data_IF_778623524686
#
_entry.id   IF_778623524686
#
_cell.length_a   1.000
_cell.length_b   1.000
_cell.length_c   1.000
_cell.angle_alpha   90.00
_cell.angle_beta   90.00
_cell.angle_gamma   90.00
#
_symmetry.space_group_name_H-M   'P 1'
#
loop_
_entity.id
_entity.type
_entity.pdbx_description
1 polymer ?
#
# COMPACT_ATOMS: atom_id res chain seq x y z
N UNK A 1 23.07 11.64 6.48
CA UNK A 1 22.39 11.28 5.04
C UNK A 1 21.13 10.31 5.34
N UNK A 2 20.20 10.90 4.88
CA UNK A 2 18.71 10.75 5.02
C UNK A 2 18.49 8.97 4.08
N UNK A 3 19.08 8.06 4.41
CA UNK A 3 18.65 6.45 3.78
C UNK A 3 17.56 5.89 3.83
N UNK A 4 17.20 5.11 3.10
CA UNK A 4 15.93 4.65 2.98
C UNK A 4 16.29 2.92 3.14
N UNK A 5 15.07 1.82 3.18
CA UNK A 5 15.12 0.66 2.58
C UNK A 5 13.40 0.68 2.27
N UNK A 6 13.31 -0.52 1.47
CA UNK A 6 12.10 -1.06 1.10
C UNK A 6 11.94 -2.41 0.96
N UNK A 7 10.63 -3.12 2.09
CA UNK A 7 10.75 -4.43 2.12
C UNK A 7 10.07 -4.95 0.45
N UNK A 8 10.48 -5.94 0.40
CA UNK A 8 9.96 -6.32 -0.75
C UNK A 8 9.75 -7.81 -0.53
N UNK A 9 8.55 -8.51 -1.68
CA UNK A 9 8.31 -10.03 -0.96
C UNK A 9 8.24 -10.91 -2.22
N UNK A 10 9.00 -12.38 -2.82
CA UNK A 10 8.53 -12.75 -3.88
C UNK A 10 6.88 -12.91 -4.55
N UNK A 11 6.60 -12.61 -5.63
CA UNK A 11 5.75 -13.00 -6.23
C UNK A 11 5.41 -13.85 -6.79
N UNK A 12 6.33 -14.59 -7.34
CA UNK A 12 6.78 -15.99 -8.30
C UNK A 12 7.91 -16.46 -7.01
N UNK A 13 7.79 -17.27 -6.52
CA UNK A 13 9.16 -17.33 -5.38
C UNK A 13 9.99 -18.63 -6.22
N UNK A 14 9.56 -19.11 -7.27
CA UNK A 14 10.77 -20.16 -8.51
C UNK A 14 11.80 -19.44 -8.66
N UNK A 15 10.98 -18.67 -10.01
CA UNK A 15 11.49 -17.09 -10.82
C UNK A 15 12.51 -16.60 -9.51
N UNK A 16 12.14 -15.84 -8.74
CA UNK A 16 12.79 -15.04 -7.85
C UNK A 16 13.71 -15.54 -7.07
N UNK A 17 13.84 -16.78 -6.30
CA UNK A 17 15.08 -17.45 -5.98
C UNK A 17 15.99 -17.71 -6.80
N UNK A 18 15.44 -18.32 -8.19
CA UNK A 18 16.09 -17.93 -9.43
C UNK A 18 16.92 -17.47 -9.75
N UNK A 19 16.28 -16.41 -9.55
CA UNK A 19 17.56 -14.61 -9.76
C UNK A 19 18.38 -14.62 -9.26
N UNK A 20 18.19 -14.60 -7.26
CA UNK A 20 19.30 -14.38 -6.45
C UNK A 20 20.56 -15.78 -6.86
N UNK A 21 19.73 -16.89 -6.54
CA UNK A 21 20.11 -17.96 -6.54
C UNK A 21 20.10 -18.81 -7.39
N UNK A 22 20.36 -18.91 -8.63
CA UNK A 22 20.42 -19.61 -10.21
C UNK A 22 20.43 -21.24 -9.99
N UNK A 23 21.45 -22.20 -9.17
CA UNK A 23 21.06 -23.33 -8.82
C UNK A 23 20.03 -23.51 -8.63
N UNK A 24 19.75 -23.28 -7.08
CA UNK A 24 18.69 -23.72 -5.76
C UNK A 24 17.14 -22.98 -7.10
N UNK A 25 16.87 -22.08 -7.50
CA UNK A 25 15.79 -22.06 -8.08
C UNK A 25 15.55 -23.01 -9.66
N UNK A 26 16.67 -23.74 -9.83
CA UNK A 26 16.77 -24.43 -11.00
C UNK A 26 16.21 -25.99 -10.54
N UNK A 27 17.04 -26.19 -9.55
CA UNK A 27 16.47 -27.58 -8.97
C UNK A 27 15.31 -27.80 -7.70
N UNK A 28 15.54 -26.79 -7.36
CA UNK A 28 13.70 -27.02 -6.49
C UNK A 28 12.53 -26.91 -6.80
N UNK A 29 11.76 -27.53 -6.70
CA UNK A 29 10.26 -27.63 -7.06
C UNK A 29 9.75 -26.70 -6.35
N UNK A 30 9.04 -25.60 -6.97
CA UNK A 30 8.57 -24.52 -6.05
C UNK A 30 7.64 -24.64 -4.72
N UNK A 31 6.92 -25.82 -4.60
CA UNK A 31 6.35 -26.13 -3.50
C UNK A 31 7.38 -26.43 -2.23
N UNK A 32 8.27 -27.11 -2.47
CA UNK A 32 9.93 -26.77 -1.53
C UNK A 32 10.81 -25.45 -1.38
N UNK A 33 10.96 -24.64 -2.68
CA UNK A 33 10.81 -23.14 -2.00
C UNK A 33 9.51 -22.93 -1.29
N UNK A 34 8.56 -22.80 -1.49
CA UNK A 34 7.61 -22.21 -0.41
C UNK A 34 7.39 -22.72 0.62
N UNK A 35 7.88 -23.88 1.14
CA UNK A 35 7.97 -24.82 2.34
C UNK A 35 8.66 -24.46 2.75
N UNK A 36 10.67 -23.81 2.41
CA UNK A 36 11.39 -23.83 3.06
C UNK A 36 11.75 -22.22 2.86
N UNK A 37 11.02 -21.54 2.65
CA UNK A 37 11.18 -19.59 2.05
C UNK A 37 10.84 -19.24 3.62
N UNK A 38 10.08 -19.75 4.45
CA UNK A 38 9.48 -19.05 5.76
C UNK A 38 10.31 -19.86 6.67
N UNK A 39 11.38 -20.34 6.68
CA UNK A 39 12.37 -20.48 7.48
C UNK A 39 13.95 -19.79 7.00
N UNK A 40 13.56 -19.37 5.89
CA UNK A 40 14.99 -18.15 5.31
C UNK A 40 15.08 -17.29 6.48
N UNK A 41 16.25 -16.49 6.36
CA UNK A 41 16.28 -15.29 6.54
C UNK A 41 15.98 -14.22 6.33
N UNK A 42 15.81 -12.99 6.15
CA UNK A 42 15.50 -11.66 5.33
C UNK A 42 16.99 -11.62 4.30
N UNK A 43 17.04 -11.35 2.92
CA UNK A 43 17.90 -11.79 1.93
C UNK A 43 17.93 -9.74 1.23
N UNK A 44 18.82 -9.59 1.37
CA UNK A 44 19.45 -8.01 0.62
C UNK A 44 19.44 -8.54 -0.69
N UNK A 45 18.71 -7.82 -1.40
CA UNK A 45 18.61 -7.65 -2.80
C UNK A 45 19.55 -6.50 -3.80
N UNK A 46 19.20 -5.45 -3.24
CA UNK A 46 19.98 -4.70 -4.04
C UNK A 46 20.19 -3.07 -3.46
N UNK A 47 21.27 -2.32 -3.60
CA UNK A 47 21.53 -0.91 -3.29
C UNK A 47 21.36 -0.14 -4.28
N UNK A 48 20.31 1.22 -3.79
CA UNK A 48 19.90 2.47 -4.96
C UNK A 48 20.77 3.25 -4.61
N UNK A 49 21.48 3.66 -5.39
CA UNK A 49 21.78 5.11 -5.61
C UNK A 49 21.65 5.75 -7.09
N UNK A 50 22.15 6.76 -6.87
CA UNK A 50 21.98 7.55 -8.02
C UNK A 50 21.21 9.03 -7.58
N UNK A 51 20.01 8.73 -6.41
CA UNK A 51 19.32 9.30 -6.01
C UNK A 51 19.86 10.82 -6.02
N UNK A 52 18.95 11.93 -6.20
CA UNK A 52 19.19 13.40 -5.43
C UNK A 52 18.08 14.12 -5.42
N UNK A 53 17.77 14.80 -4.07
CA UNK A 53 16.81 15.12 -4.16
C UNK A 53 16.72 16.92 -4.68
N UNK A 54 15.56 17.06 -5.72
CA UNK A 54 15.49 18.03 -6.45
C UNK A 54 15.11 19.38 -5.32
N UNK A 55 14.61 19.18 -4.65
CA UNK A 55 14.43 20.54 -3.85
C UNK A 55 16.05 20.94 -2.91
N UNK A 56 16.78 19.89 -2.82
CA UNK A 56 18.01 20.24 -2.02
C UNK A 56 19.18 19.79 -2.25
N UNK A 57 19.29 19.30 -3.43
CA UNK A 57 20.43 18.87 -3.87
C UNK A 57 20.90 17.78 -3.21
N UNK A 58 20.47 16.93 -2.33
CA UNK A 58 20.96 16.26 -0.72
C UNK A 58 20.84 14.93 -1.65
N UNK A 59 22.21 14.00 -2.04
CA UNK A 59 21.93 12.49 -2.40
C UNK A 59 21.02 11.66 -1.51
N UNK A 60 20.72 10.80 -1.93
CA UNK A 60 19.88 9.96 -0.63
C UNK A 60 20.14 8.71 -1.50
N UNK A 61 20.59 7.34 -0.45
CA UNK A 61 20.62 5.92 -0.85
C UNK A 61 19.58 4.87 -0.29
N UNK A 62 19.49 4.26 -0.86
CA UNK A 62 18.25 3.00 -0.58
C UNK A 62 18.88 1.49 -0.24
N UNK A 63 17.75 0.58 -0.17
CA UNK A 63 18.37 -0.62 -0.10
C UNK A 63 16.69 -1.34 -0.55
N UNK A 64 16.74 -2.37 -1.14
CA UNK A 64 15.40 -3.16 -1.48
C UNK A 64 16.24 -4.83 -0.71
N UNK A 65 15.13 -5.53 0.69
CA UNK A 65 15.39 -5.98 1.07
C UNK A 65 14.43 -6.92 0.54
N UNK A 66 14.31 -8.33 0.46
CA UNK A 66 13.46 -8.96 0.74
C UNK A 66 12.81 -9.55 1.81
N UNK A 67 11.58 -9.81 2.32
CA UNK A 67 10.92 -10.70 3.55
C UNK A 67 10.73 -11.98 2.92
N UNK A 68 11.16 -13.40 2.76
CA UNK A 68 10.75 -14.27 2.31
C UNK A 68 9.40 -15.00 1.96
N UNK A 69 8.79 -14.42 2.76
CA UNK A 69 7.24 -14.81 3.02
C UNK A 69 6.57 -14.52 1.64
N UNK A 70 5.69 -15.25 0.80
CA UNK A 70 4.91 -15.29 -0.50
C UNK A 70 3.43 -14.16 0.37
N UNK A 71 2.43 -14.00 -0.49
CA UNK A 71 1.56 -13.44 0.01
C UNK A 71 0.79 -14.12 0.62
N UNK A 72 0.41 -15.11 -0.51
CA UNK A 72 0.21 -16.59 0.21
C UNK A 72 0.14 -16.95 1.85
N UNK A 73 1.43 -17.35 1.85
CA UNK A 73 2.27 -17.76 3.22
C UNK A 73 1.81 -16.15 4.31
N UNK A 74 2.11 -14.97 3.79
CA UNK A 74 1.59 -14.18 4.51
C UNK A 74 0.21 -13.88 5.04
N UNK A 75 -1.12 -14.21 4.49
CA UNK A 75 -2.51 -14.73 4.61
C UNK A 75 -2.95 -15.82 5.43
N UNK A 76 -1.79 -16.88 5.54
CA UNK A 76 -2.34 -18.14 5.99
C UNK A 76 -1.70 -18.18 7.24
N UNK A 77 -0.34 -17.97 7.15
CA UNK A 77 0.17 -17.88 8.55
C UNK A 77 -0.37 -17.59 9.55
N UNK A 78 -0.15 -17.84 10.75
CA UNK A 78 -0.18 -17.12 12.35
C UNK A 78 0.12 -15.34 12.20
N UNK A 79 -0.53 -14.67 12.34
CA UNK A 79 0.20 -13.28 12.31
C UNK A 79 1.59 -12.91 12.68
N UNK A 80 1.60 -13.00 14.00
CA UNK A 80 2.56 -13.38 14.78
C UNK A 80 3.71 -13.70 14.35
N UNK A 81 3.97 -15.16 13.49
CA UNK A 81 5.02 -15.47 13.09
C UNK A 81 5.50 -14.38 11.55
N UNK A 82 4.46 -14.21 10.60
CA UNK A 82 4.31 -13.03 9.89
C UNK A 82 4.70 -11.77 10.51
N UNK A 83 4.72 -11.27 11.08
CA UNK A 83 5.50 -10.39 11.80
C UNK A 83 6.64 -10.45 12.16
N UNK A 84 6.83 -11.25 12.96
CA UNK A 84 8.44 -11.92 13.42
C UNK A 84 9.28 -11.60 11.55
N UNK A 85 8.74 -12.24 10.64
CA UNK A 85 9.62 -12.19 9.67
C UNK A 85 9.80 -10.70 9.27
N UNK A 86 8.81 -10.11 9.29
CA UNK A 86 8.68 -8.39 8.68
C UNK A 86 9.63 -7.80 9.54
N UNK A 87 9.92 -7.88 10.95
CA UNK A 87 10.37 -7.17 11.98
C UNK A 87 11.92 -7.61 11.64
N UNK A 88 12.19 -9.07 11.51
CA UNK A 88 13.44 -9.57 11.47
C UNK A 88 14.46 -8.66 9.98
N UNK A 89 13.46 -8.39 8.88
CA UNK A 89 13.61 -7.41 7.74
C UNK A 89 13.81 -6.61 7.86
N UNK A 90 13.00 -5.64 8.98
CA UNK A 90 13.29 -4.20 8.99
C UNK A 90 14.56 -4.16 9.72
N UNK A 91 14.67 -5.13 10.76
CA UNK A 91 16.45 -5.09 11.71
C UNK A 91 17.19 -5.39 10.55
N UNK A 92 17.33 -6.06 9.39
CA UNK A 92 18.45 -5.56 8.54
C UNK A 92 18.35 -4.45 7.72
N UNK A 93 17.00 -3.50 8.14
CA UNK A 93 17.52 -2.33 7.13
C UNK A 93 18.20 -1.32 8.23
N UNK A 94 17.59 -1.52 9.65
CA UNK A 94 18.75 -0.65 10.43
C UNK A 94 20.37 -0.65 10.22
N UNK A 95 20.22 -2.60 10.18
CA UNK A 95 21.97 -2.84 10.32
C UNK A 95 22.77 -2.52 8.87
N UNK A 96 22.07 -1.95 8.05
CA UNK A 96 22.33 -0.76 6.93
C UNK A 96 22.36 0.26 6.97
N UNK A 97 21.94 1.19 8.16
CA UNK A 97 22.09 2.17 7.81
C UNK A 97 20.47 3.22 7.56
N UNK A 98 19.28 2.23 6.93
CA UNK A 98 18.28 3.09 6.80
C UNK A 98 17.87 3.99 7.78
N UNK A 99 17.41 4.73 7.80
CA UNK A 99 16.40 5.67 8.47
C UNK A 99 15.05 5.39 8.65
N UNK A 100 14.59 5.47 7.59
CA UNK A 100 13.02 4.95 6.93
C UNK A 100 13.26 3.89 6.51
N UNK A 101 11.87 2.79 6.93
CA UNK A 101 11.71 1.65 6.27
C UNK A 101 9.97 1.58 5.72
N UNK A 102 10.18 1.57 4.04
CA UNK A 102 8.99 1.26 3.73
C UNK A 102 8.65 0.04 3.46
N UNK A 103 7.54 -0.04 3.75
CA UNK A 103 6.63 -1.63 3.81
C UNK A 103 5.74 -1.66 2.25
N UNK A 104 6.77 -2.58 1.39
CA UNK A 104 6.02 -2.82 -0.03
C UNK A 104 5.00 -3.89 -0.23
N UNK A 105 4.04 -3.66 -1.38
CA UNK A 105 3.27 -4.60 -1.50
C UNK A 105 2.23 -5.23 -0.30
N UNK A 106 2.52 -6.49 -0.23
CA UNK A 106 1.72 -7.36 0.62
C UNK A 106 2.45 -7.07 2.46
N UNK A 107 3.26 -6.31 2.28
CA UNK A 107 4.02 -6.44 3.80
C UNK A 107 3.08 -4.75 4.24
N UNK A 108 2.84 -4.39 3.42
CA UNK A 108 2.23 -2.96 3.69
C UNK A 108 0.68 -3.43 4.19
N UNK A 109 -0.07 -4.15 3.90
CA UNK A 109 -1.41 -4.38 3.94
C UNK A 109 -1.70 -5.56 5.15
N UNK A 110 -0.81 -6.24 5.68
CA UNK A 110 -0.76 -7.37 6.75
C UNK A 110 -1.07 -6.63 8.29
N UNK A 111 -2.24 -7.42 8.72
CA UNK A 111 -2.70 -7.02 10.23
C UNK A 111 -2.78 -5.25 10.16
N UNK A 112 -2.07 -4.75 10.76
CA UNK A 112 -2.41 -3.16 11.65
C UNK A 112 -2.01 -2.33 10.44
N UNK A 113 -1.40 -2.09 9.18
CA UNK A 113 -1.02 -1.25 8.43
C UNK A 113 0.81 -1.07 9.25
N UNK A 114 1.33 -1.81 9.82
CA UNK A 114 2.86 -1.50 10.47
C UNK A 114 2.81 -0.85 11.37
N UNK A 115 1.94 -0.47 12.23
CA UNK A 115 1.78 -0.81 13.54
C UNK A 115 2.84 -1.46 14.84
N UNK A 116 2.15 -2.77 14.17
CA UNK A 116 2.98 -3.24 14.94
C UNK A 116 4.68 -3.40 14.77
N UNK A 117 4.64 -3.51 13.47
CA UNK A 117 6.20 -3.82 13.13
C UNK A 117 7.04 -2.52 13.51
N UNK A 118 6.59 -1.21 13.57
CA UNK A 118 7.40 0.33 14.15
C UNK A 118 7.32 0.04 16.00
N UNK A 119 7.09 -0.41 16.22
CA UNK A 119 7.09 -0.30 17.75
C UNK A 119 8.03 -1.45 18.15
N UNK A 120 8.93 -2.35 16.97
CA UNK A 120 9.83 -3.03 17.05
C UNK A 120 11.18 -2.88 16.39
N UNK A 121 11.33 -1.57 15.81
CA UNK A 121 12.48 -0.89 14.74
C UNK A 121 12.60 0.25 15.51
N UNK A 122 13.81 1.10 15.11
CA UNK A 122 14.08 1.91 16.06
C UNK A 122 14.54 3.03 14.96
N UNK A 123 13.60 3.00 13.73
CA UNK A 123 13.40 3.70 12.29
C UNK A 123 12.46 3.43 11.84
N UNK A 124 11.12 5.12 11.47
CA UNK A 124 10.40 4.66 11.08
C UNK A 124 10.15 4.05 10.52
N UNK A 125 8.46 3.53 10.16
CA UNK A 125 8.01 2.80 9.22
C UNK A 125 6.71 3.25 8.55
N UNK A 126 6.48 3.56 7.16
CA UNK A 126 5.58 3.96 6.13
C UNK A 126 4.99 2.79 5.27
N UNK A 127 3.80 2.46 5.41
CA UNK A 127 3.05 1.97 4.01
C UNK A 127 2.86 1.88 2.35
N UNK A 128 3.54 3.80 2.57
CA UNK A 128 3.16 4.98 1.40
C UNK A 128 1.86 5.19 1.13
N UNK A 129 1.03 4.25 1.84
CA UNK A 129 -0.17 4.35 1.71
C UNK A 129 -1.05 6.66 1.76
N UNK A 130 -0.36 7.43 2.72
CA UNK A 130 -0.41 8.90 2.64
C UNK A 130 0.14 9.23 1.51
N UNK A 131 1.14 9.29 0.68
CA UNK A 131 1.86 9.34 -0.18
C UNK A 131 0.39 9.03 -1.90
N UNK A 132 0.08 7.72 -1.84
CA UNK A 132 -1.11 7.09 -2.71
C UNK A 132 -1.84 7.89 -2.68
N UNK A 133 -2.81 8.25 -1.12
CA UNK A 133 -3.87 8.82 -1.13
C UNK A 133 -3.98 10.42 -2.31
N UNK A 134 -2.65 10.87 -1.47
CA UNK A 134 -2.57 12.20 -1.78
C UNK A 134 -2.70 12.28 -3.67
N UNK A 135 -1.83 11.41 -3.94
CA UNK A 135 -1.57 11.35 -5.62
C UNK A 135 -2.90 10.71 -6.34
N UNK A 136 -4.01 9.81 -5.95
CA UNK A 136 -5.00 9.48 -6.28
C UNK A 136 -5.58 10.74 -6.56
N UNK A 137 -6.25 11.23 -5.26
CA UNK A 137 -7.08 12.25 -5.06
C UNK A 137 -6.79 13.60 -6.14
N UNK A 138 -5.53 13.99 -6.40
CA UNK A 138 -4.99 14.79 -6.92
C UNK A 138 -5.09 14.54 -8.37
N UNK A 139 -4.57 13.52 -8.52
CA UNK A 139 -4.51 12.42 -9.95
C UNK A 139 -6.05 12.49 -10.72
N UNK A 140 -7.15 12.14 -9.65
CA UNK A 140 -8.06 12.34 -10.49
C UNK A 140 -8.57 13.40 -10.24
N UNK A 141 -8.97 14.20 -9.90
CA UNK A 141 -9.25 15.99 -9.77
C UNK A 141 -8.43 16.73 -10.72
N UNK A 142 -7.14 16.33 -11.08
CA UNK A 142 -6.19 16.71 -12.62
C UNK A 142 -7.05 16.08 -13.51
N UNK A 143 -7.17 14.96 -13.62
CA UNK A 143 -7.92 14.51 -14.84
C UNK A 143 -9.16 14.91 -14.88
N UNK A 144 -10.07 14.82 -14.03
CA UNK A 144 -11.50 15.56 -14.75
C UNK A 144 -11.34 16.77 -14.86
N UNK A 145 -10.47 17.92 -14.74
CA UNK A 145 -10.49 19.34 -15.10
C UNK A 145 -9.82 19.54 -16.54
N UNK A 146 -8.83 18.11 -16.76
CA UNK A 146 -7.95 18.29 -18.46
C UNK A 146 -9.31 17.50 -19.34
N UNK A 147 -10.20 16.77 -19.10
CA UNK A 147 -11.38 16.76 -19.63
C UNK A 147 -12.88 16.87 -19.76
N UNK A 148 -12.69 18.47 -19.10
CA UNK A 148 -13.36 19.63 -19.42
C UNK A 148 -14.94 19.84 -17.90
N UNK A 149 -14.62 18.47 -17.21
CA UNK A 149 -15.57 18.38 -15.49
C UNK A 149 -14.79 19.26 -14.90
N UNK A 150 -15.79 19.86 -14.54
CA UNK A 150 -15.65 20.48 -13.57
C UNK A 150 -16.10 20.00 -12.21
N UNK A 151 -15.12 19.36 -11.34
CA UNK A 151 -15.35 18.38 -9.56
C UNK A 151 -16.18 18.66 -8.82
N UNK A 152 -16.41 20.62 -8.68
CA UNK A 152 -17.16 20.91 -7.65
C UNK A 152 -18.67 20.76 -8.39
N UNK A 153 -19.17 20.22 -9.45
CA UNK A 153 -20.15 20.25 -10.05
C UNK A 153 -20.66 18.88 -10.54
N UNK A 154 -19.51 17.83 -10.23
CA UNK A 154 -19.71 16.65 -10.33
C UNK A 154 -19.64 15.62 -9.25
N UNK A 155 -20.60 14.47 -10.08
CA UNK A 155 -20.56 13.40 -9.20
C UNK A 155 -19.35 12.31 -9.04
N UNK A 156 -18.59 12.25 -7.90
CA UNK A 156 -17.23 11.45 -7.98
C UNK A 156 -17.72 10.06 -6.99
N UNK A 157 -17.36 9.02 -7.36
CA UNK A 157 -17.27 7.41 -6.79
C UNK A 157 -16.43 6.88 -6.34
N UNK A 158 -16.02 6.50 -5.28
CA UNK A 158 -15.17 5.97 -3.98
C UNK A 158 -15.32 4.56 -3.90
N UNK A 159 -14.82 3.41 -4.57
CA UNK A 159 -14.84 2.01 -5.02
C UNK A 159 -13.82 1.27 -4.23
N UNK A 160 -14.22 0.59 -2.74
CA UNK A 160 -13.82 0.58 -1.66
C UNK A 160 -13.40 1.47 -0.74
N UNK A 161 -14.49 2.47 -0.46
CA UNK A 161 -14.57 3.00 0.29
C UNK A 161 -13.92 2.28 1.78
N UNK A 162 -14.69 1.53 1.99
CA UNK A 162 -13.94 0.85 3.47
C UNK A 162 -12.64 0.78 3.63
N UNK A 163 -11.88 0.79 2.93
CA UNK A 163 -10.72 0.48 3.15
C UNK A 163 -10.18 1.57 3.38
N UNK A 164 -7.95 1.13 4.25
CA UNK A 164 -7.87 1.99 4.38
C UNK A 164 -7.35 3.45 3.90
N UNK A 165 -6.95 3.05 2.51
CA UNK A 165 -6.97 4.22 1.52
C UNK A 165 -8.40 4.53 1.13
N UNK A 166 -9.39 3.85 0.48
CA UNK A 166 -10.25 4.64 0.13
C UNK A 166 -11.46 4.96 1.07
N UNK A 167 -11.52 5.38 2.46
CA UNK A 167 -11.84 6.22 3.36
C UNK A 167 -11.09 7.57 3.38
N UNK A 168 -9.92 7.42 3.24
CA UNK A 168 -9.59 8.91 3.55
C UNK A 168 -9.31 9.85 2.28
N UNK A 169 -9.26 8.52 1.05
CA UNK A 169 -9.32 9.17 -0.40
C UNK A 169 -10.86 9.55 -0.26
N UNK A 170 -11.95 9.39 0.30
CA UNK A 170 -13.82 10.26 0.34
C UNK A 170 -13.53 11.10 1.46
N UNK A 171 -12.59 11.21 2.25
CA UNK A 171 -13.09 12.71 3.08
C UNK A 171 -12.28 13.66 2.57
N UNK A 172 -10.88 12.99 1.85
CA UNK A 172 -10.52 14.55 1.13
C UNK A 172 -11.11 14.98 0.09
N UNK A 173 -11.64 14.21 -0.80
CA UNK A 173 -12.03 14.22 -2.14
C UNK A 173 -13.72 14.60 -2.02
N UNK A 174 -14.14 14.20 -1.00
CA UNK A 174 -15.74 15.03 -0.31
C UNK A 174 -15.74 16.41 -0.60
N UNK A 175 -15.30 16.78 0.13
CA UNK A 175 -15.28 18.50 0.09
C UNK A 175 -14.95 19.45 -1.22
N UNK A 176 -14.37 18.30 -1.87
CA UNK A 176 -14.00 18.84 -3.71
C UNK A 176 -15.07 18.34 -4.64
N UNK A 177 -16.30 18.08 -4.89
CA UNK A 177 -16.95 17.59 -5.44
C UNK A 177 -18.52 17.87 -5.06
N UNK A 178 -19.22 18.19 -6.55
CA UNK A 178 -20.57 18.39 -6.04
C UNK A 178 -21.28 16.81 -5.13
N UNK A 179 -21.20 16.12 -5.33
CA UNK A 179 -21.70 14.55 -4.95
C UNK A 179 -20.55 13.85 -4.57
N UNK A 180 -20.63 13.07 -3.57
CA UNK A 180 -19.81 11.72 -3.57
C UNK A 180 -20.57 10.52 -3.17
N UNK A 181 -20.36 9.36 -4.06
CA UNK A 181 -20.94 8.28 -3.71
C UNK A 181 -19.77 7.00 -3.11
N UNK A 182 -20.10 6.37 -2.31
CA UNK A 182 -19.28 5.39 -0.99
C UNK A 182 -19.48 4.24 -1.47
N UNK A 183 -18.55 3.48 -2.48
CA UNK A 183 -19.13 2.24 -2.62
C UNK A 183 -18.18 0.99 -1.88
N UNK A 184 -19.05 -0.30 -1.49
CA UNK A 184 -18.23 -1.07 -0.69
C UNK A 184 -19.35 -2.11 -0.52
N UNK A 185 -18.91 -3.05 0.26
CA UNK A 185 -19.74 -4.32 0.27
C UNK A 185 -20.49 -4.48 1.42
N UNK A 186 -20.01 -3.57 2.62
CA UNK A 186 -20.52 -3.57 3.75
C UNK A 186 -21.06 -2.57 4.61
N UNK A 187 -22.89 -2.54 4.13
CA UNK A 187 -23.62 -1.11 4.41
C UNK A 187 -22.73 -0.39 6.14
N UNK A 188 -22.95 -1.29 7.03
CA UNK A 188 -22.45 -0.72 8.42
C UNK A 188 -20.78 0.05 8.24
N UNK A 189 -20.14 -0.38 7.67
CA UNK A 189 -18.90 0.07 7.56
C UNK A 189 -18.79 1.81 6.66
N UNK A 190 -19.66 1.19 5.64
CA UNK A 190 -20.19 2.48 4.58
C UNK A 190 -20.57 3.94 5.43
N UNK A 191 -21.61 3.67 6.61
CA UNK A 191 -22.16 4.79 6.76
C UNK A 191 -21.26 5.32 8.24
N UNK A 192 -20.23 4.73 8.52
CA UNK A 192 -19.16 4.66 9.07
C UNK A 192 -17.95 5.58 8.42
N UNK A 193 -17.86 5.34 7.28
CA UNK A 193 -17.17 6.38 6.56
C UNK A 193 -17.91 7.84 5.94
N UNK A 194 -19.30 7.67 5.97
CA UNK A 194 -20.30 8.24 5.21
C UNK A 194 -19.89 9.93 6.58
N UNK A 195 -20.09 9.12 7.79
CA UNK A 195 -20.33 10.27 8.71
C UNK A 195 -18.84 11.32 9.10
N UNK A 196 -17.52 9.88 8.94
CA UNK A 196 -16.37 11.11 8.24
C UNK A 196 -16.27 12.14 7.41
N UNK A 197 -17.02 11.43 6.20
CA UNK A 197 -17.07 12.48 4.66
C UNK A 197 -17.82 13.83 4.96
N UNK A 198 -18.91 13.25 6.00
CA UNK A 198 -19.62 14.98 6.41
C UNK A 198 -19.33 15.32 7.39
N UNK A 199 -18.45 15.24 8.63
CA UNK A 199 -17.67 16.27 9.10
C UNK A 199 -16.45 17.09 8.47
N UNK A 200 -15.67 16.65 7.32
CA UNK A 200 -15.20 17.62 6.48
C UNK A 200 -15.89 18.09 5.83
N UNK A 201 -17.20 18.76 5.77
CA UNK A 201 -17.63 19.64 5.70
C UNK A 201 -18.77 19.39 3.94
N UNK A 202 -18.78 18.13 3.58
CA UNK A 202 -19.76 17.45 2.20
C UNK A 202 -20.40 17.03 2.49
N UNK A 203 -22.00 18.19 2.02
CA UNK A 203 -23.53 17.50 2.63
C UNK A 203 -23.87 16.54 1.82
N UNK A 204 -23.62 16.14 0.22
CA UNK A 204 -23.97 15.34 -0.44
C UNK A 204 -23.19 13.98 -0.64
N UNK A 205 -24.12 13.28 0.03
CA UNK A 205 -22.91 11.96 0.42
C UNK A 205 -24.11 10.81 0.27
N UNK A 206 -23.28 9.71 -1.08
CA UNK A 206 -24.87 8.78 -0.76
C UNK A 206 -23.46 7.30 -0.55
N UNK A 207 -24.08 6.65 -0.12
CA UNK A 207 -23.86 4.79 0.19
C UNK A 207 -24.25 4.11 -0.67
N UNK A 208 -23.45 2.92 -1.49
CA UNK A 208 -23.77 1.60 -2.33
C UNK A 208 -23.19 0.91 -2.06
N UNK A 209 -23.92 -0.29 -1.85
CA UNK A 209 -23.48 -1.91 -2.12
C UNK A 209 -22.98 -2.63 -3.27
N UNK A 210 -23.95 -1.14 -4.65
CA UNK A 210 -23.83 -1.90 -5.65
C UNK A 210 -22.93 -1.22 -6.93
N UNK A 211 -22.64 -1.70 -8.13
CA UNK A 211 -21.51 -1.22 -8.92
C UNK A 211 -22.05 -0.57 -9.76
N UNK A 212 -23.81 -0.79 -9.99
CA UNK A 212 -24.14 -0.42 -11.20
C UNK A 212 -24.31 1.13 -10.65
N UNK A 213 -24.49 1.36 -9.81
CA UNK A 213 -24.37 3.13 -9.39
C UNK A 213 -23.08 3.88 -9.14
N UNK A 214 -22.15 3.37 -10.29
CA UNK A 214 -21.12 3.75 -10.64
C UNK A 214 -21.45 4.68 -12.05
N UNK A 215 -22.54 4.62 -12.66
CA UNK A 215 -23.14 4.74 -14.03
C UNK A 215 -23.59 6.41 -14.08
N UNK A 216 -23.50 6.96 -12.60
CA UNK A 216 -23.81 8.11 -12.17
C UNK A 216 -22.72 9.19 -12.03
N UNK A 217 -21.80 8.39 -11.74
CA UNK A 217 -20.35 9.25 -11.42
C UNK A 217 -19.79 9.60 -12.68
N UNK A 218 -19.37 10.54 -12.61
CA UNK A 218 -18.23 11.61 -13.63
C UNK A 218 -17.18 11.27 -13.52
N UNK A 219 -16.80 10.49 -12.34
CA UNK A 219 -15.38 9.95 -11.74
C UNK A 219 -15.28 9.26 -10.80
N UNK A 220 -14.46 8.19 -11.64
CA UNK A 220 -14.29 7.14 -10.38
C UNK A 220 -13.15 6.67 -10.02
N UNK A 221 -13.14 6.94 -8.84
CA UNK A 221 -11.72 6.11 -8.07
C UNK A 221 -11.64 5.18 -7.38
N UNK A 222 -11.35 4.39 -7.88
CA UNK A 222 -11.40 2.66 -7.74
C UNK A 222 -9.92 2.06 -6.57
N UNK A 223 -10.15 1.99 -5.33
CA UNK A 223 -9.21 2.13 -4.42
C UNK A 223 -9.38 0.34 -3.84
N UNK A 224 -9.45 -0.65 -4.37
CA UNK A 224 -9.46 -1.91 -3.61
C UNK A 224 -8.66 -2.95 -4.32
N UNK A 225 -8.79 -4.32 -3.91
CA UNK A 225 -7.79 -5.27 -4.83
C UNK A 225 -8.90 -6.25 -4.51
N UNK A 226 -10.22 -6.16 -5.11
CA UNK A 226 -10.90 -7.62 -5.06
C UNK A 226 -11.99 -7.08 -6.19
#
# INVERSE_FOLDING_TARGET
>A
MDNFAFIIHPVNPKRDVQRKFPLLGRILPEAAINFFSQYFPPVYISHITGIVSQATGTPVEGWFIACPLTPRQMVTMPPEKVYQKVIQTGKLAEKLGANILGLGGFTAVIGDGGLTISKHLNIPVTTGDSYTIATAVEGTLKAARRMGTDPRRSVAAVVGATGSIGRVCAQLLGPQVGEIILVGRRLNELTQVEELVLAQGQSNTRISTSMLDLRQADMVLTVTNT
#
